data_IF_903490721534
#
_entry.id   IF_903490721534
#
_cell.length_a   1.000
_cell.length_b   1.000
_cell.length_c   1.000
_cell.angle_alpha   90.00
_cell.angle_beta   90.00
_cell.angle_gamma   90.00
#
_symmetry.space_group_name_H-M   'P 1'
#
loop_
_entity.id
_entity.type
_entity.pdbx_description
1 polymer ?
#
# COMPACT_ATOMS: atom_id res chain seq x y z
N UNK A 1 3.45 -11.34 -10.98
CA UNK A 1 2.47 -11.65 -9.80
C UNK A 1 2.79 -10.04 -8.75
N UNK A 2 1.99 -9.38 -9.04
CA UNK A 2 2.00 -8.00 -8.16
C UNK A 2 1.33 -8.10 -6.75
N UNK A 3 2.05 -7.46 -5.32
CA UNK A 3 1.73 -7.75 -4.40
C UNK A 3 1.90 -6.48 -3.84
N UNK A 4 0.90 -5.43 -2.61
CA UNK A 4 1.41 -4.55 -2.28
C UNK A 4 1.05 -4.72 -0.66
N UNK A 5 2.13 -3.43 -0.19
CA UNK A 5 1.89 -3.32 1.47
C UNK A 5 1.20 -1.79 1.26
N UNK A 6 -0.13 -1.62 2.10
CA UNK A 6 -0.19 -0.31 2.16
C UNK A 6 -0.30 0.08 4.17
N UNK A 7 1.14 0.34 4.17
CA UNK A 7 1.22 1.34 5.44
C UNK A 7 0.42 2.90 5.23
N UNK A 8 -0.39 3.22 6.15
CA UNK A 8 -1.10 4.29 5.79
C UNK A 8 -0.80 5.58 5.32
N UNK A 9 0.77 5.89 5.42
CA UNK A 9 1.43 7.19 4.53
C UNK A 9 2.54 6.57 3.13
N UNK A 10 3.15 5.14 3.72
CA UNK A 10 3.74 4.72 2.22
C UNK A 10 3.76 3.13 1.82
N UNK A 11 4.10 2.89 0.79
CA UNK A 11 3.11 2.00 0.20
C UNK A 11 4.54 0.86 -0.44
N UNK A 12 5.10 -0.09 -0.33
CA UNK A 12 5.95 -1.19 -0.83
C UNK A 12 5.11 -1.91 -2.23
N UNK A 13 5.50 -1.97 -2.88
CA UNK A 13 5.13 -2.86 -4.31
C UNK A 13 6.09 -3.76 -3.87
N UNK A 14 6.09 -5.07 -4.51
CA UNK A 14 6.38 -6.19 -5.29
C UNK A 14 5.67 -6.50 -6.57
N UNK A 15 6.88 -6.35 -7.24
CA UNK A 15 6.47 -6.82 -9.02
C UNK A 15 7.16 -8.11 -9.41
N UNK A 16 6.93 -9.27 -9.42
CA UNK A 16 7.36 -10.49 -9.76
C UNK A 16 8.78 -10.76 -9.13
N UNK A 17 8.42 -10.43 -7.77
CA UNK A 17 9.06 -11.41 -6.65
C UNK A 17 10.18 -10.10 -6.49
N UNK A 18 10.52 -8.89 -7.18
CA UNK A 18 11.06 -8.23 -6.37
C UNK A 18 10.37 -7.06 -5.82
N UNK A 19 11.08 -6.25 -5.00
CA UNK A 19 10.93 -5.41 -4.43
C UNK A 19 10.97 -4.15 -5.09
N UNK A 20 10.25 -3.05 -5.56
CA UNK A 20 10.43 -1.97 -6.72
C UNK A 20 10.42 -0.65 -6.00
N UNK A 21 11.76 -0.30 -6.61
CA UNK A 21 12.44 1.35 -5.88
C UNK A 21 11.99 1.75 -6.76
N UNK A 22 11.79 3.26 -6.80
CA UNK A 22 11.72 4.19 -7.53
C UNK A 22 13.27 4.63 -7.75
N UNK A 23 14.02 5.24 -9.08
CA UNK A 23 14.61 5.85 -9.69
C UNK A 23 15.53 6.92 -8.73
N UNK A 24 14.91 7.53 -7.84
CA UNK A 24 15.84 8.27 -6.84
C UNK A 24 15.58 7.99 -5.34
N UNK A 25 15.05 6.63 -5.19
CA UNK A 25 14.96 5.88 -4.37
C UNK A 25 13.84 6.07 -3.21
N UNK A 26 12.73 7.00 -4.48
CA UNK A 26 11.56 7.21 -3.69
C UNK A 26 10.57 6.36 -4.25
N UNK A 27 9.56 5.19 -3.33
CA UNK A 27 8.64 4.92 -4.01
C UNK A 27 7.53 4.67 -3.04
N UNK A 28 6.07 4.23 -3.58
CA UNK A 28 5.24 4.35 -2.96
C UNK A 28 5.22 5.28 -1.58
N UNK A 29 5.04 6.77 -1.75
CA UNK A 29 4.84 7.52 -0.99
C UNK A 29 3.45 8.21 -1.28
N UNK A 30 2.66 7.40 -0.92
CA UNK A 30 1.10 7.93 -0.95
C UNK A 30 0.63 8.92 -0.22
N UNK A 31 1.15 9.32 0.37
CA UNK A 31 0.57 11.08 1.59
C UNK A 31 0.92 11.81 0.46
N UNK A 32 1.67 12.00 -0.60
CA UNK A 32 2.00 13.12 -1.30
C UNK A 32 0.85 13.52 -2.55
N UNK A 33 0.47 12.17 -3.23
CA UNK A 33 -1.04 12.02 -3.87
C UNK A 33 -1.34 13.47 -3.70
N UNK A 34 -1.47 14.13 -5.29
CA UNK A 34 -2.75 15.52 -5.07
C UNK A 34 -4.26 15.59 -4.37
N UNK A 35 -4.00 14.38 -4.12
CA UNK A 35 -5.81 14.27 -3.46
C UNK A 35 -5.80 14.90 -1.94
N UNK A 36 -3.90 14.56 -1.14
CA UNK A 36 -4.00 15.13 0.05
C UNK A 36 -3.45 16.77 0.14
N UNK A 37 -3.99 17.42 1.33
CA UNK A 37 -3.14 18.61 1.32
C UNK A 37 -2.27 17.92 2.06
N UNK A 38 -1.56 17.15 2.13
CA UNK A 38 -0.32 16.91 3.52
C UNK A 38 0.70 17.96 3.19
N UNK A 39 1.89 18.45 2.11
CA UNK A 39 2.42 19.45 1.53
C UNK A 39 2.02 21.07 2.75
N UNK A 40 0.82 21.57 2.79
CA UNK A 40 0.39 22.32 3.57
C UNK A 40 0.17 21.87 4.95
N UNK A 41 -0.51 21.26 4.97
CA UNK A 41 -1.66 20.39 6.38
C UNK A 41 0.07 19.85 7.18
N UNK A 42 0.87 19.53 6.76
CA UNK A 42 1.67 18.23 7.40
C UNK A 42 1.18 17.03 8.18
N UNK A 43 -0.11 16.93 7.81
CA UNK A 43 -0.74 15.74 8.80
C UNK A 43 -1.39 14.93 7.75
N UNK A 44 -1.60 13.69 7.30
CA UNK A 44 -2.12 12.65 6.48
C UNK A 44 -3.59 12.18 7.65
N UNK A 45 -4.65 12.78 7.20
CA UNK A 45 -5.92 12.60 7.58
C UNK A 45 -6.09 11.00 7.40
N UNK A 46 -6.11 10.15 8.44
CA UNK A 46 -6.12 8.21 8.34
C UNK A 46 -7.99 8.11 8.19
N UNK A 47 -8.63 9.35 7.48
CA UNK A 47 -10.25 9.22 7.58
C UNK A 47 -9.99 7.67 6.70
N UNK A 48 -10.98 6.49 6.56
CA UNK A 48 -11.59 5.66 5.60
C UNK A 48 -11.87 6.27 4.76
N UNK A 49 -12.63 7.10 3.90
CA UNK A 49 -12.38 8.00 3.28
C UNK A 49 -11.17 8.42 2.75
N UNK A 50 -9.93 8.53 2.92
CA UNK A 50 -9.03 8.58 2.24
C UNK A 50 -8.49 7.38 2.16
N UNK A 51 -8.51 6.64 3.09
CA UNK A 51 -7.49 5.16 3.16
C UNK A 51 -8.61 4.26 1.56
N UNK A 52 -9.38 4.74 1.57
CA UNK A 52 -10.39 4.23 -0.14
C UNK A 52 -9.68 5.04 -1.03
N UNK A 53 -9.76 6.48 -0.94
CA UNK A 53 -9.12 7.17 -1.89
C UNK A 53 -7.76 6.44 -2.45
N UNK A 54 -6.78 5.89 -1.50
CA UNK A 54 -5.65 5.85 -1.77
C UNK A 54 -5.32 4.30 -2.25
N UNK A 55 -6.45 3.38 -1.83
CA UNK A 55 -6.46 2.06 -2.12
C UNK A 55 -7.29 2.05 -3.76
N UNK A 56 -7.92 2.56 -4.55
CA UNK A 56 -8.71 2.88 -5.52
C UNK A 56 -7.63 3.28 -6.31
N UNK A 57 -6.66 4.14 -6.12
CA UNK A 57 -5.43 4.86 -6.61
C UNK A 57 -4.74 3.73 -7.15
N UNK A 58 -4.46 3.24 -5.52
CA UNK A 58 -3.34 2.00 -5.88
C UNK A 58 -3.87 0.85 -7.36
N UNK A 59 -5.03 0.77 -7.23
CA UNK A 59 -5.62 -0.17 -7.53
C UNK A 59 -5.74 -0.09 -9.20
N UNK A 60 -6.41 0.95 -9.73
CA UNK A 60 -6.08 2.21 -11.37
C UNK A 60 -4.35 2.13 -11.67
N UNK A 61 -3.61 2.39 -10.56
CA UNK A 61 -1.96 2.56 -11.33
C UNK A 61 -1.57 1.27 -11.73
N UNK A 62 -2.10 0.48 -10.70
CA UNK A 62 -0.81 -1.07 -10.64
C UNK A 62 -1.70 -2.19 -10.86
N UNK A 63 -3.08 -1.96 -11.02
CA UNK A 63 -4.24 -3.01 -11.10
C UNK A 63 -3.32 -4.58 -10.21
N UNK A 64 -3.07 -4.65 -9.12
CA UNK A 64 -2.44 -5.40 -7.98
C UNK A 64 -3.62 -7.02 -8.42
N UNK A 65 -2.55 -7.99 -7.79
CA UNK A 65 -3.30 -9.15 -7.45
C UNK A 65 -3.73 -9.32 -6.40
N UNK A 66 -2.96 -8.96 -5.28
CA UNK A 66 -3.45 -9.01 -4.03
C UNK A 66 -2.91 -7.08 -3.34
N UNK A 67 -3.40 -7.15 -2.73
CA UNK A 67 -3.53 -5.58 -1.25
C UNK A 67 -3.42 -5.86 -0.10
N UNK A 68 -2.29 -5.46 0.71
CA UNK A 68 -2.13 -6.02 2.36
C UNK A 68 -2.05 -4.64 2.68
N UNK A 69 -3.28 -4.56 3.56
CA UNK A 69 -3.15 -3.44 4.70
C UNK A 69 -3.12 -3.93 5.97
N UNK A 70 -2.09 -2.37 6.85
CA UNK A 70 -1.26 -2.65 8.09
C UNK A 70 -1.41 -1.42 8.72
N UNK A 71 -1.10 -1.28 9.65
CA UNK A 71 -0.87 0.10 10.37
C UNK A 71 -2.01 0.26 11.38
N UNK A 72 -1.92 0.46 12.74
CA UNK A 72 -2.69 1.41 13.83
C UNK A 72 -4.37 1.95 13.62
N UNK A 73 -4.67 2.81 12.04
CA UNK A 73 -5.68 3.35 12.21
C UNK A 73 -6.32 2.44 11.10
N UNK A 74 -6.04 1.59 10.22
CA UNK A 74 -6.91 0.29 9.40
C UNK A 74 -6.98 -1.05 10.28
N UNK A 75 -8.24 -1.15 10.68
CA UNK A 75 -8.59 -2.54 11.48
C UNK A 75 -9.19 -3.48 10.06
N UNK A 76 -9.54 -5.04 10.90
CA UNK A 76 -9.89 -5.80 9.92
C UNK A 76 -11.07 -5.54 9.56
N UNK A 77 -12.15 -4.95 10.56
CA UNK A 77 -13.59 -4.94 10.24
C UNK A 77 -13.45 -3.68 9.16
N UNK A 78 -12.30 -2.87 9.02
CA UNK A 78 -12.92 -2.03 7.81
C UNK A 78 -12.27 -2.47 6.55
N UNK A 79 -12.57 -3.92 6.30
CA UNK A 79 -11.63 -4.46 4.58
C UNK A 79 -13.32 -4.16 4.18
N UNK A 80 -14.44 -4.86 4.49
CA UNK A 80 -15.49 -4.52 3.89
C UNK A 80 -15.89 -2.86 3.36
N UNK A 81 -15.88 -2.16 4.44
CA UNK A 81 -15.91 -1.02 4.16
C UNK A 81 -15.17 -0.62 3.14
N UNK A 82 -13.78 -0.67 3.31
CA UNK A 82 -12.85 -0.23 2.01
C UNK A 82 -13.53 -0.77 0.80
N UNK A 83 -13.78 -2.04 1.03
CA UNK A 83 -14.19 -2.40 -0.47
C UNK A 83 -15.26 -2.10 -1.22
N UNK A 84 -15.84 -2.09 -0.56
CA UNK A 84 -17.89 -1.18 -0.53
C UNK A 84 -17.28 0.35 -1.44
N UNK A 85 -16.53 0.62 -0.45
CA UNK A 85 -16.38 2.12 -1.44
C UNK A 85 -15.48 2.73 -2.07
N UNK A 86 -14.45 1.25 -2.44
CA UNK A 86 -13.75 1.42 -3.68
C UNK A 86 -14.46 1.25 -5.06
N UNK A 87 -15.98 0.29 -4.93
CA UNK A 87 -16.71 0.35 -5.96
C UNK A 87 -17.10 1.76 -6.79
N UNK A 88 -16.99 2.97 -5.67
CA UNK A 88 -17.16 3.84 -6.50
C UNK A 88 -16.11 4.59 -7.04
N UNK A 89 -15.18 3.87 -7.31
CA UNK A 89 -14.07 4.58 -7.96
C UNK A 89 -13.46 3.62 -8.85
N UNK A 90 -13.77 2.01 -8.54
CA UNK A 90 -12.84 0.83 -9.51
C UNK A 90 -14.49 -0.06 -9.90
N UNK A 91 -13.88 -0.30 -11.28
CA UNK A 91 -14.62 -1.67 -11.73
C UNK A 91 -14.62 -2.92 -11.13
N UNK A 92 -15.52 -3.77 -10.01
CA UNK A 92 -15.50 -4.41 -9.79
C UNK A 92 -14.80 -5.62 -10.35
N UNK A 93 -14.50 -5.77 -11.50
CA UNK A 93 -13.38 -6.73 -11.95
C UNK A 93 -11.76 -6.52 -11.85
N UNK A 94 -11.63 -4.72 -11.48
CA UNK A 94 -10.21 -4.47 -10.90
C UNK A 94 -9.92 -4.89 -9.82
N UNK A 95 -10.82 -5.30 -8.69
CA UNK A 95 -10.88 -5.84 -7.42
C UNK A 95 -9.84 -6.70 -6.74
N UNK A 96 -8.73 -6.22 -6.48
CA UNK A 96 -7.55 -7.30 -5.77
C UNK A 96 -8.04 -8.50 -4.58
N UNK A 97 -7.69 -8.85 -4.76
CA UNK A 97 -7.55 -9.56 -3.11
C UNK A 97 -7.48 -8.82 -1.88
N UNK A 98 -7.96 -8.34 -1.38
CA UNK A 98 -7.57 -7.39 -0.01
C UNK A 98 -7.57 -8.17 1.33
N UNK A 99 -6.86 -7.83 1.88
CA UNK A 99 -5.92 -8.49 3.20
C UNK A 99 -5.64 -8.00 4.15
N UNK A 100 -6.12 -7.68 5.22
CA UNK A 100 -5.16 -7.54 6.56
C UNK A 100 -4.47 -8.01 7.25
N UNK A 101 -3.31 -7.27 7.45
CA UNK A 101 -2.05 -7.83 8.22
C UNK A 101 -1.36 -7.20 9.48
N UNK A 102 -2.11 -7.60 10.75
CA UNK A 102 -2.07 -6.53 12.52
C UNK A 102 -0.27 -6.44 12.25
N UNK A 103 0.53 -7.52 12.46
CA UNK A 103 1.77 -7.60 12.75
C UNK A 103 2.70 -7.61 11.35
N UNK A 104 3.31 -6.56 10.89
CA UNK A 104 4.08 -6.82 10.01
C UNK A 104 5.48 -6.88 10.26
N UNK A 105 5.98 -6.54 11.42
CA UNK A 105 7.81 -6.40 11.87
C UNK A 105 8.47 -7.81 11.22
N UNK A 106 7.87 -8.79 11.95
CA UNK A 106 8.65 -9.93 11.30
C UNK A 106 8.82 -10.09 9.84
N UNK A 107 8.17 -9.68 9.25
CA UNK A 107 7.88 -9.38 7.56
C UNK A 107 9.11 -8.34 7.15
N UNK A 108 8.90 -7.51 7.60
CA UNK A 108 9.78 -6.23 7.49
C UNK A 108 11.22 -6.37 7.62
N UNK A 109 11.51 -7.18 8.98
CA UNK A 109 12.68 -7.68 9.34
C UNK A 109 13.71 -8.88 8.59
N UNK A 110 12.96 -9.60 7.88
CA UNK A 110 13.18 -10.57 6.77
C UNK A 110 13.24 -10.11 5.31
N UNK A 111 12.51 -8.74 5.37
CA UNK A 111 12.53 -8.14 4.06
C UNK A 111 14.17 -7.61 3.61
N UNK A 112 14.06 -6.70 5.09
CA UNK A 112 15.66 -6.12 4.91
C UNK A 112 16.69 -7.23 4.94
N UNK A 113 16.82 -7.90 5.87
CA UNK A 113 18.07 -9.65 5.79
C UNK A 113 18.03 -9.43 4.53
N UNK A 114 16.83 -9.93 3.67
CA UNK A 114 16.40 -10.66 2.07
C UNK A 114 17.06 -9.68 1.44
N UNK A 115 17.26 -8.11 1.72
CA UNK A 115 17.71 -7.22 0.79
C UNK A 115 19.10 -6.71 0.81
N UNK A 116 19.41 -7.31 2.11
CA UNK A 116 21.31 -6.95 2.93
C UNK A 116 22.18 -7.90 1.90
N UNK A 117 21.53 -9.40 2.29
CA UNK A 117 21.61 -10.50 1.98
C UNK A 117 21.99 -10.57 0.22
N UNK A 118 21.40 -10.31 -0.70
CA UNK A 118 21.35 -9.74 -2.27
C UNK A 118 22.28 -8.80 -2.38
N UNK A 119 22.20 -7.52 -1.88
CA UNK A 119 23.46 -6.27 -1.81
C UNK A 119 24.90 -7.23 -2.22
N UNK A 120 25.18 -8.04 -0.74
CA UNK A 120 26.47 -8.15 -0.66
C UNK A 120 27.08 -9.41 -1.10
N UNK A 121 25.75 -10.22 -1.97
CA UNK A 121 26.51 -11.12 -3.20
C UNK A 121 27.14 -10.68 -4.25
N UNK A 122 26.67 -9.61 -4.41
CA UNK A 122 27.10 -8.95 -5.63
C UNK A 122 28.56 -8.18 -5.88
#
# INVERSE_FOLDING_TARGET
MSVFLLFQKIQGMILDNQLIDGNNGIAGEVAYLPLFDFLKKREFDNSLENIIQVVATTIVMYNPHLLILTGENIKEDDLEAIQKGDLNYVPIHFMPSLKYQENCEDYYFQGLESQIIQRIQL
#
